data_IF_773639227331
#
_entry.id   IF_773639227331
#
_cell.length_a   1.000
_cell.length_b   1.000
_cell.length_c   1.000
_cell.angle_alpha   90.00
_cell.angle_beta   90.00
_cell.angle_gamma   90.00
#
_symmetry.space_group_name_H-M   'P 1'
#
loop_
_entity.id
_entity.type
_entity.pdbx_description
1 polymer ?
#
# COMPACT_ATOMS: atom_id res chain seq x y z
N UNK A 1 10.61 -14.66 -33.43
CA UNK A 1 11.94 -15.18 -33.04
C UNK A 1 13.34 -15.09 -32.24
N UNK A 2 13.61 -13.85 -32.56
CA UNK A 2 14.48 -13.19 -31.75
C UNK A 2 14.47 -13.35 -29.95
N UNK A 3 13.80 -13.45 -29.61
CA UNK A 3 13.44 -13.55 -28.20
C UNK A 3 13.20 -14.24 -27.42
N UNK A 4 12.99 -15.85 -27.48
CA UNK A 4 13.01 -16.56 -26.96
C UNK A 4 14.36 -17.46 -26.32
N UNK A 5 15.51 -17.05 -26.98
CA UNK A 5 16.57 -17.36 -26.47
C UNK A 5 17.26 -15.96 -25.04
N UNK A 6 16.71 -15.52 -25.42
CA UNK A 6 17.19 -14.17 -24.67
C UNK A 6 16.59 -14.06 -23.24
N UNK A 7 15.08 -14.20 -23.02
CA UNK A 7 13.99 -14.64 -22.69
C UNK A 7 14.68 -16.13 -21.33
N UNK A 8 14.76 -17.08 -22.62
CA UNK A 8 15.01 -18.44 -21.15
C UNK A 8 16.60 -18.14 -21.01
N UNK A 9 17.46 -17.55 -21.55
CA UNK A 9 18.86 -16.77 -20.32
C UNK A 9 18.77 -16.15 -19.47
N UNK A 10 18.05 -15.35 -19.61
CA UNK A 10 17.07 -14.57 -18.20
C UNK A 10 16.83 -15.35 -17.09
N UNK A 11 15.65 -16.16 -17.63
CA UNK A 11 15.08 -17.44 -16.46
C UNK A 11 16.50 -18.01 -15.71
N UNK A 12 17.17 -18.33 -17.05
CA UNK A 12 18.27 -19.79 -16.33
C UNK A 12 19.15 -18.59 -15.34
N UNK A 13 19.60 -17.79 -15.71
CA UNK A 13 20.35 -16.82 -14.55
C UNK A 13 19.61 -16.51 -13.85
N UNK A 14 18.29 -16.41 -13.44
CA UNK A 14 17.81 -15.90 -11.83
C UNK A 14 17.86 -17.02 -11.48
N UNK A 15 16.91 -18.36 -11.66
CA UNK A 15 17.34 -19.52 -11.56
C UNK A 15 18.56 -19.94 -10.54
N UNK A 16 19.47 -20.18 -11.62
CA UNK A 16 21.28 -19.94 -10.60
C UNK A 16 20.94 -19.00 -9.87
N UNK A 17 20.88 -17.84 -9.93
CA UNK A 17 21.30 -16.70 -8.35
C UNK A 17 20.31 -17.78 -7.56
N UNK A 18 19.54 -17.95 -7.23
CA UNK A 18 18.18 -18.38 -6.63
C UNK A 18 18.99 -19.57 -5.92
N UNK A 19 19.76 -20.74 -6.43
CA UNK A 19 20.39 -21.82 -6.44
C UNK A 19 21.30 -21.18 -5.56
N UNK A 20 21.95 -20.27 -5.24
CA UNK A 20 23.28 -19.51 -5.04
C UNK A 20 22.78 -18.97 -3.29
N UNK A 21 21.70 -19.01 -3.29
CA UNK A 21 20.82 -18.55 -2.03
C UNK A 21 21.07 -19.30 -1.02
N UNK A 22 21.80 -19.42 0.42
CA UNK A 22 22.22 -20.52 1.13
C UNK A 22 20.49 -20.40 2.03
N UNK A 23 19.93 -21.82 1.39
CA UNK A 23 18.31 -22.36 2.17
C UNK A 23 18.91 -22.11 3.35
N UNK A 24 18.48 -20.92 4.28
CA UNK A 24 18.53 -21.04 5.69
C UNK A 24 17.33 -22.40 6.22
N UNK A 25 18.66 -23.05 6.70
CA UNK A 25 18.05 -24.41 7.68
C UNK A 25 16.54 -23.93 8.37
N UNK A 26 15.34 -24.03 8.28
CA UNK A 26 14.25 -23.87 9.22
C UNK A 26 14.73 -25.37 10.10
N UNK A 27 15.64 -24.70 10.78
CA UNK A 27 15.70 -25.61 12.31
C UNK A 27 15.85 -25.10 13.26
N UNK A 28 15.26 -24.08 13.36
CA UNK A 28 14.45 -23.84 14.84
C UNK A 28 12.99 -23.05 14.91
N UNK A 29 12.04 -23.47 14.84
CA UNK A 29 11.04 -23.04 15.32
C UNK A 29 9.95 -24.53 14.95
N UNK A 30 10.07 -25.79 15.48
CA UNK A 30 9.20 -26.71 15.60
C UNK A 30 7.71 -26.27 16.39
N UNK A 31 6.72 -25.41 16.44
CA UNK A 31 5.69 -25.91 16.08
C UNK A 31 4.58 -23.80 15.99
N UNK A 32 4.02 -24.24 15.19
CA UNK A 32 2.77 -24.41 15.14
C UNK A 32 2.05 -24.36 13.28
N UNK A 33 1.57 -25.49 12.93
CA UNK A 33 1.06 -25.70 12.01
C UNK A 33 0.19 -24.06 11.27
N UNK A 34 0.04 -23.82 10.21
CA UNK A 34 -0.43 -23.30 9.28
C UNK A 34 -0.18 -22.60 8.34
N UNK A 35 0.02 -23.14 7.18
CA UNK A 35 -0.02 -22.87 5.59
C UNK A 35 1.72 -21.96 5.71
N UNK A 36 2.56 -22.31 5.91
CA UNK A 36 3.77 -21.63 5.71
C UNK A 36 3.80 -21.94 4.06
N UNK A 37 3.55 -20.95 3.46
CA UNK A 37 3.82 -20.93 1.52
C UNK A 37 5.10 -20.77 1.98
N UNK A 38 5.99 -21.65 1.41
CA UNK A 38 7.47 -21.74 1.23
C UNK A 38 7.97 -20.64 0.85
N UNK A 39 8.59 -20.11 1.90
CA UNK A 39 8.83 -18.21 1.96
C UNK A 39 10.35 -18.65 0.66
N UNK A 40 9.56 -18.54 -0.57
CA UNK A 40 10.61 -18.43 -1.54
C UNK A 40 11.04 -17.01 -1.59
N UNK A 41 12.52 -17.28 -1.29
CA UNK A 41 13.89 -16.01 -0.97
C UNK A 41 13.01 -14.89 -2.80
N UNK A 42 12.79 -13.83 -2.64
CA UNK A 42 12.18 -12.76 -2.98
C UNK A 42 13.34 -11.82 -4.07
N UNK A 43 13.31 -12.29 -5.24
CA UNK A 43 14.42 -11.39 -6.37
C UNK A 43 14.11 -10.76 -6.82
N UNK A 44 14.70 -9.37 -7.03
CA UNK A 44 14.64 -8.42 -7.63
C UNK A 44 15.65 -7.78 -8.61
N UNK A 45 14.97 -8.07 -10.17
CA UNK A 45 15.48 -7.29 -11.36
C UNK A 45 15.50 -6.06 -11.42
N UNK A 46 16.65 -5.15 -12.06
CA UNK A 46 16.60 -3.45 -12.04
C UNK A 46 16.84 -3.58 -13.12
N UNK A 47 16.28 -3.16 -14.26
CA UNK A 47 16.62 -2.81 -16.05
C UNK A 47 16.62 -1.17 -15.99
N UNK A 48 17.92 -0.65 -15.82
CA UNK A 48 18.03 0.56 -16.59
C UNK A 48 18.43 1.11 -17.40
N UNK A 49 17.83 2.44 -17.91
CA UNK A 49 17.54 3.05 -19.08
C UNK A 49 16.73 2.33 -20.18
N UNK A 50 15.89 1.43 -19.87
CA UNK A 50 15.14 1.12 -21.23
C UNK A 50 14.59 2.03 -21.65
N UNK A 51 13.86 3.15 -21.12
CA UNK A 51 13.66 4.26 -21.85
C UNK A 51 14.02 4.84 -23.38
N UNK A 52 15.51 4.96 -22.94
CA UNK A 52 16.76 5.86 -23.40
C UNK A 52 16.84 4.47 -25.07
N UNK A 53 16.87 3.26 -24.11
CA UNK A 53 17.28 1.77 -25.41
C UNK A 53 16.17 1.93 -26.47
N UNK A 54 14.88 1.84 -25.71
CA UNK A 54 13.41 2.16 -26.43
C UNK A 54 13.67 3.41 -27.86
N UNK A 55 13.66 4.29 -27.02
CA UNK A 55 14.41 5.78 -27.91
C UNK A 55 15.32 5.71 -28.79
N UNK A 56 16.30 4.71 -29.21
CA UNK A 56 17.46 4.79 -29.71
C UNK A 56 17.53 3.57 -31.15
N UNK A 57 16.66 2.42 -30.19
CA UNK A 57 15.99 1.34 -31.55
C UNK A 57 14.74 2.12 -32.24
N UNK A 58 13.98 2.98 -31.78
CA UNK A 58 13.10 3.66 -32.79
C UNK A 58 14.05 4.56 -33.83
N UNK A 59 15.33 5.00 -33.53
CA UNK A 59 15.81 6.04 -33.69
C UNK A 59 16.50 4.99 -35.27
N UNK A 60 17.07 4.02 -34.86
CA UNK A 60 18.20 3.53 -35.45
C UNK A 60 17.17 2.62 -36.95
N UNK A 61 15.75 1.82 -36.28
CA UNK A 61 14.72 1.74 -37.20
C UNK A 61 14.46 2.63 -38.29
N UNK A 62 14.66 3.79 -37.99
CA UNK A 62 13.76 4.82 -39.16
C UNK A 62 15.06 5.22 -39.57
N UNK A 63 16.08 5.35 -39.29
CA UNK A 63 17.76 5.31 -40.01
C UNK A 63 17.65 4.86 -41.24
N UNK A 64 17.20 3.41 -40.89
CA UNK A 64 17.30 2.09 -42.17
C UNK A 64 16.07 2.25 -43.05
N UNK A 65 15.20 2.79 -42.66
CA UNK A 65 14.16 3.14 -43.53
C UNK A 65 14.35 4.20 -44.60
N UNK A 66 15.44 5.13 -44.35
CA UNK A 66 15.75 5.40 -45.41
C UNK A 66 16.68 5.55 -46.35
N UNK A 67 17.39 4.45 -45.91
CA UNK A 67 18.27 3.54 -47.32
C UNK A 67 17.80 3.14 -48.13
N UNK A 68 17.60 2.91 -49.28
CA UNK A 68 17.08 2.42 -50.70
C UNK A 68 18.02 1.60 -50.95
N UNK A 69 18.19 0.21 -49.90
CA UNK A 69 18.38 -1.10 -50.00
C UNK A 69 17.45 -2.32 -50.25
N UNK A 70 17.30 -3.06 -51.58
CA UNK A 70 16.15 -3.73 -51.10
C UNK A 70 16.66 -5.06 -50.16
N UNK A 71 16.04 -5.18 -48.88
CA UNK A 71 15.88 -6.16 -48.11
C UNK A 71 14.80 -6.73 -48.28
N UNK A 72 15.18 -8.05 -48.64
CA UNK A 72 13.76 -9.36 -48.51
C UNK A 72 13.78 -10.17 -47.39
N UNK A 73 14.38 -9.00 -45.91
CA UNK A 73 13.62 -9.86 -44.72
C UNK A 73 12.73 -9.17 -43.73
N UNK A 74 11.58 -10.20 -43.30
CA UNK A 74 10.87 -9.29 -42.57
C UNK A 74 11.88 -8.47 -41.21
N UNK A 75 11.35 -6.87 -41.25
CA UNK A 75 11.69 -6.43 -40.70
C UNK A 75 11.36 -6.93 -39.13
N UNK A 76 12.37 -7.07 -38.25
CA UNK A 76 11.62 -7.49 -36.95
C UNK A 76 10.51 -6.32 -35.96
N UNK A 77 9.27 -7.25 -35.28
CA UNK A 77 8.79 -6.38 -34.71
C UNK A 77 9.12 -5.59 -34.01
N UNK A 78 8.47 -4.01 -33.77
CA UNK A 78 9.13 -2.94 -32.96
C UNK A 78 8.90 -3.51 -31.47
N UNK A 79 9.94 -3.93 -30.35
CA UNK A 79 9.63 -4.01 -29.32
C UNK A 79 9.04 -2.76 -28.70
N UNK A 80 7.54 -2.99 -28.14
CA UNK A 80 6.96 -1.48 -27.32
C UNK A 80 7.66 -1.81 -25.99
N UNK A 81 7.00 -0.45 -25.03
CA UNK A 81 7.12 -0.75 -23.52
C UNK A 81 5.96 -1.63 -22.90
N UNK A 82 5.21 -2.10 -23.44
CA UNK A 82 4.03 -3.00 -23.34
C UNK A 82 4.73 -4.12 -23.39
N UNK A 83 5.14 -5.22 -24.17
CA UNK A 83 6.35 -6.07 -24.45
C UNK A 83 7.38 -6.26 -23.37
N UNK A 84 7.78 -4.83 -23.25
CA UNK A 84 8.91 -5.22 -21.99
C UNK A 84 7.99 -5.96 -20.64
N UNK A 85 6.52 -4.99 -20.52
CA UNK A 85 6.19 -5.32 -19.17
C UNK A 85 5.43 -6.73 -19.24
N UNK A 86 5.00 -7.26 -20.54
CA UNK A 86 4.40 -8.51 -20.93
C UNK A 86 5.91 -9.43 -20.29
N UNK A 87 7.10 -9.74 -20.31
CA UNK A 87 8.03 -10.25 -20.31
C UNK A 87 8.09 -10.19 -18.76
N UNK A 88 8.34 -8.63 -18.39
CA UNK A 88 8.43 -8.64 -16.80
C UNK A 88 7.32 -9.24 -15.81
N UNK A 89 6.20 -9.37 -16.36
CA UNK A 89 5.47 -10.38 -15.92
C UNK A 89 5.03 -11.50 -15.87
N UNK A 90 5.91 -11.77 -17.29
CA UNK A 90 6.14 -13.41 -17.34
C UNK A 90 7.27 -14.17 -16.66
N UNK A 91 8.53 -13.02 -15.96
CA UNK A 91 9.16 -13.67 -15.37
C UNK A 91 8.92 -13.47 -13.44
N UNK A 92 7.89 -12.57 -12.94
CA UNK A 92 7.37 -12.39 -12.30
C UNK A 92 6.84 -13.98 -11.96
N UNK A 93 5.69 -14.29 -13.13
CA UNK A 93 4.76 -15.81 -13.21
C UNK A 93 6.08 -17.23 -12.65
N UNK A 94 7.50 -16.81 -13.96
CA UNK A 94 8.04 -18.32 -14.03
C UNK A 94 8.61 -18.54 -12.71
N UNK A 95 9.38 -17.11 -11.90
CA UNK A 95 10.48 -17.67 -11.20
C UNK A 95 10.34 -16.08 -9.89
N UNK A 96 9.36 -15.85 -9.91
CA UNK A 96 8.75 -15.10 -8.68
C UNK A 96 9.52 -13.67 -8.22
N UNK A 97 10.25 -13.38 -9.71
CA UNK A 97 11.31 -12.00 -9.96
C UNK A 97 10.78 -10.69 -9.95
N UNK A 98 10.80 -9.84 -9.36
CA UNK A 98 10.43 -8.64 -8.92
C UNK A 98 10.91 -7.79 -9.95
N UNK A 99 10.07 -7.32 -11.05
CA UNK A 99 11.36 -6.02 -12.17
C UNK A 99 10.54 -4.89 -11.84
N UNK A 100 11.89 -3.86 -11.18
CA UNK A 100 11.68 -2.69 -12.08
C UNK A 100 12.49 -2.01 -13.15
N UNK A 101 11.76 -1.51 -13.80
CA UNK A 101 12.36 -0.34 -14.62
C UNK A 101 12.77 1.13 -13.70
N UNK A 102 14.02 1.28 -14.34
CA UNK A 102 14.29 2.80 -14.16
C UNK A 102 15.26 3.32 -15.21
N UNK A 103 15.06 4.67 -15.04
CA UNK A 103 15.32 5.84 -16.66
C UNK A 103 17.09 6.31 -16.32
N UNK A 104 17.63 5.81 -15.32
CA UNK A 104 19.23 6.25 -15.51
C UNK A 104 19.60 6.22 -13.64
N UNK A 105 21.07 6.30 -13.69
CA UNK A 105 21.99 5.59 -12.43
C UNK A 105 21.21 5.87 -11.42
N UNK A 106 20.77 7.45 -10.97
CA UNK A 106 20.63 8.07 -10.06
C UNK A 106 18.69 7.32 -9.42
N UNK A 107 18.17 7.39 -10.61
CA UNK A 107 16.73 6.45 -10.01
C UNK A 107 16.99 5.02 -9.63
N UNK A 108 18.15 4.52 -10.48
CA UNK A 108 18.44 2.99 -10.14
C UNK A 108 18.95 2.98 -8.58
N UNK A 109 19.73 3.72 -7.99
CA UNK A 109 20.65 4.07 -6.62
C UNK A 109 19.37 4.53 -5.79
N UNK A 110 18.66 5.40 -5.87
CA UNK A 110 17.33 5.85 -5.06
C UNK A 110 16.32 4.52 -4.91
N UNK A 111 16.31 3.40 -6.44
CA UNK A 111 15.62 2.25 -5.77
C UNK A 111 15.88 1.51 -4.71
N UNK A 112 17.30 1.11 -4.98
CA UNK A 112 18.20 0.38 -3.60
C UNK A 112 18.06 0.98 -2.72
N UNK A 113 18.53 2.55 -2.62
CA UNK A 113 18.55 2.71 -1.13
C UNK A 113 17.08 2.66 -0.28
N UNK A 114 15.77 2.69 -1.18
CA UNK A 114 14.44 2.31 -1.11
C UNK A 114 14.09 1.35 -0.55
N UNK A 115 14.72 -0.17 -1.26
CA UNK A 115 14.74 -1.62 -1.25
C UNK A 115 15.64 -2.07 0.37
N UNK A 116 17.05 -1.68 0.43
CA UNK A 116 17.33 -1.51 1.49
C UNK A 116 16.94 -1.10 2.73
N UNK A 117 16.28 0.22 2.83
CA UNK A 117 15.69 0.94 3.86
C UNK A 117 14.03 -0.53 4.59
N UNK A 118 13.45 -0.84 3.15
CA UNK A 118 12.39 -1.51 3.01
C UNK A 118 12.47 -3.10 3.92
N UNK A 119 13.82 -3.38 3.95
CA UNK A 119 14.48 -4.66 3.92
C UNK A 119 14.97 -4.75 5.64
N UNK A 120 15.72 -3.53 5.64
CA UNK A 120 16.04 -3.13 7.07
C UNK A 120 14.45 -2.94 7.83
N UNK A 121 13.71 -2.25 7.66
CA UNK A 121 12.34 -2.45 8.12
C UNK A 121 11.44 -3.47 8.38
N UNK A 122 11.42 -4.29 7.31
CA UNK A 122 10.72 -5.82 7.24
C UNK A 122 11.77 -6.54 8.32
N UNK A 123 12.97 -6.41 8.17
CA UNK A 123 13.90 -7.42 9.36
C UNK A 123 13.91 -7.04 10.93
N UNK A 124 13.21 -5.91 11.23
CA UNK A 124 13.16 -5.60 12.12
C UNK A 124 11.63 -5.44 13.15
N UNK A 125 10.50 -6.00 12.15
CA UNK A 125 9.57 -6.51 12.44
C UNK A 125 9.66 -7.60 13.81
N UNK A 126 9.16 -7.45 15.01
CA UNK A 126 9.33 -8.70 15.56
C UNK A 126 8.16 -9.33 15.67
N UNK A 127 6.78 -9.32 15.57
CA UNK A 127 5.68 -9.46 15.49
C UNK A 127 4.56 -9.63 14.36
N UNK A 128 3.83 -10.20 14.14
CA UNK A 128 2.92 -9.90 12.95
C UNK A 128 1.95 -9.03 13.41
N UNK A 129 1.45 -8.84 14.99
CA UNK A 129 0.88 -7.45 15.51
C UNK A 129 1.81 -6.01 15.60
N UNK A 130 2.57 -5.95 15.22
CA UNK A 130 2.97 -4.84 14.74
C UNK A 130 3.35 -4.52 13.04
N UNK A 131 3.09 -5.22 12.69
CA UNK A 131 2.62 -5.55 11.03
C UNK A 131 1.18 -4.99 10.80
N UNK A 132 0.00 -5.56 11.57
CA UNK A 132 -0.95 -5.01 11.56
C UNK A 132 -1.33 -3.63 12.12
N UNK A 133 -1.17 -3.37 12.81
CA UNK A 133 -0.71 -1.91 13.22
C UNK A 133 0.08 -0.94 12.48
N UNK A 134 0.74 -1.22 11.55
CA UNK A 134 1.85 -0.47 10.83
C UNK A 134 0.55 -0.03 9.51
N UNK A 135 -0.03 -1.27 8.98
CA UNK A 135 -1.39 -0.84 8.29
C UNK A 135 -2.43 -0.13 8.18
N UNK A 136 -2.07 0.33 9.72
CA UNK A 136 -3.19 1.26 10.24
C UNK A 136 -2.73 2.77 9.56
N UNK A 137 -3.35 3.55 8.68
CA UNK A 137 -3.18 4.71 8.37
C UNK A 137 -3.02 5.92 9.40
N UNK A 138 -2.28 6.51 9.48
CA UNK A 138 -1.22 7.42 10.31
C UNK A 138 -2.16 8.89 9.60
N UNK A 139 -3.16 9.37 10.34
CA UNK A 139 -3.86 10.68 10.52
C UNK A 139 -3.06 11.73 11.25
N UNK A 140 -3.23 12.88 10.27
CA UNK A 140 -2.25 14.13 10.11
C UNK A 140 -2.91 15.37 10.69
N UNK A 141 -4.54 15.13 10.60
CA UNK A 141 -5.66 16.12 10.68
C UNK A 141 -5.39 17.35 11.88
N UNK A 142 -5.38 18.33 11.65
CA UNK A 142 -5.39 19.26 12.73
C UNK A 142 -6.26 20.57 12.26
N UNK A 143 -7.40 20.62 13.45
CA UNK A 143 -8.08 21.65 13.33
C UNK A 143 -7.20 23.07 13.10
N UNK A 144 -7.86 23.94 12.30
CA UNK A 144 -7.62 25.61 12.27
C UNK A 144 -8.72 26.17 12.84
N UNK A 145 -7.95 27.15 13.52
CA UNK A 145 -9.50 28.03 14.22
C UNK A 145 -9.41 28.80 13.12
N UNK A 146 -10.82 29.85 13.44
CA UNK A 146 -11.34 31.21 12.89
C UNK A 146 -9.68 32.44 12.87
N UNK A 147 -9.51 32.28 13.83
CA UNK A 147 -8.19 33.19 14.40
C UNK A 147 -6.77 32.83 13.50
N UNK A 148 -6.82 31.56 12.32
CA UNK A 148 -5.74 31.03 11.69
C UNK A 148 -4.43 30.10 12.63
N UNK A 149 -4.46 30.06 13.69
CA UNK A 149 -4.10 29.14 14.38
C UNK A 149 -4.46 27.49 14.54
N UNK A 150 -3.87 26.99 15.14
CA UNK A 150 -4.00 25.11 14.98
C UNK A 150 -4.84 25.45 16.80
N UNK A 151 -5.86 24.51 17.19
CA UNK A 151 -6.74 23.92 18.16
C UNK A 151 -5.39 23.47 18.88
N UNK A 152 -6.13 23.01 19.97
CA UNK A 152 -4.78 22.59 20.99
C UNK A 152 -4.85 21.00 20.88
N UNK A 153 -3.66 21.05 21.20
CA UNK A 153 -3.18 19.18 21.15
C UNK A 153 -4.09 18.18 21.36
N UNK A 154 -4.73 18.40 22.48
CA UNK A 154 -6.02 17.27 22.83
C UNK A 154 -7.24 17.73 21.78
N UNK A 155 -7.57 18.76 21.64
CA UNK A 155 -8.77 18.36 20.22
C UNK A 155 -8.21 17.86 19.05
N UNK A 156 -7.47 18.48 18.54
CA UNK A 156 -6.58 18.08 17.62
C UNK A 156 -5.96 16.05 17.52
N UNK A 157 -5.81 15.79 18.93
CA UNK A 157 -6.24 14.45 18.97
C UNK A 157 -7.38 13.60 19.12
N UNK A 158 -8.49 14.48 20.14
CA UNK A 158 -9.87 13.85 19.86
C UNK A 158 -10.22 13.45 18.22
N UNK A 159 -9.85 15.06 17.69
CA UNK A 159 -10.35 14.72 15.93
C UNK A 159 -9.95 13.47 15.59
N UNK A 160 -8.55 13.05 15.31
CA UNK A 160 -7.88 11.85 14.57
C UNK A 160 -8.44 10.48 15.41
N UNK A 161 -8.95 10.47 17.05
CA UNK A 161 -9.14 9.72 17.19
C UNK A 161 -10.70 9.28 16.90
N UNK A 162 -11.81 10.13 16.43
CA UNK A 162 -12.71 10.21 15.79
C UNK A 162 -12.70 9.62 14.17
N UNK A 163 -11.53 10.21 13.34
CA UNK A 163 -10.87 9.29 12.10
C UNK A 163 -10.73 8.56 11.87
N UNK A 164 -10.07 7.62 12.96
CA UNK A 164 -9.78 6.15 13.15
C UNK A 164 -11.44 5.02 12.83
N UNK A 165 -12.47 5.83 13.31
CA UNK A 165 -13.86 4.89 12.80
C UNK A 165 -13.81 4.58 11.44
N UNK A 166 -14.13 3.39 11.33
CA UNK A 166 -14.89 3.41 9.68
C UNK A 166 -15.85 4.36 9.07
N UNK A 167 -15.59 5.01 8.66
CA UNK A 167 -16.73 6.22 7.50
C UNK A 167 -17.30 7.28 8.27
N UNK A 168 -15.94 7.62 9.30
CA UNK A 168 -15.88 9.19 9.06
C UNK A 168 -14.83 9.71 8.62
N UNK A 169 -15.08 11.10 7.87
CA UNK A 169 -14.15 11.20 7.00
C UNK A 169 -14.12 12.95 7.84
N UNK A 170 -12.95 13.32 7.79
CA UNK A 170 -12.57 14.74 8.21
C UNK A 170 -13.26 15.43 8.78
N UNK A 171 -14.94 15.74 7.44
CA UNK A 171 -15.83 16.28 7.67
C UNK A 171 -16.91 16.63 8.83
N UNK A 172 -16.69 14.90 9.16
CA UNK A 172 -17.70 14.34 10.06
C UNK A 172 -17.24 13.99 11.43
N UNK A 173 -15.89 14.12 11.45
CA UNK A 173 -14.85 14.34 12.87
C UNK A 173 -15.29 15.80 13.40
N UNK A 174 -15.30 16.63 12.31
CA UNK A 174 -15.26 17.92 12.84
C UNK A 174 -16.86 17.87 13.56
N UNK A 175 -17.47 18.04 12.74
CA UNK A 175 -19.11 18.28 13.07
C UNK A 175 -19.24 17.31 14.33
N UNK A 176 -18.76 16.07 14.70
CA UNK A 176 -18.70 15.42 15.89
C UNK A 176 -18.12 16.35 16.61
N UNK A 177 -17.01 16.87 16.35
CA UNK A 177 -16.25 17.71 17.71
C UNK A 177 -16.81 19.09 18.01
N UNK A 178 -17.87 19.70 16.53
CA UNK A 178 -18.51 20.85 17.48
C UNK A 178 -19.54 20.95 17.92
N UNK A 179 -20.10 19.63 18.06
CA UNK A 179 -20.89 19.39 19.01
C UNK A 179 -20.76 18.69 20.50
N UNK A 180 -19.64 17.98 20.48
CA UNK A 180 -18.64 16.94 21.37
C UNK A 180 -17.38 17.44 21.28
N UNK A 181 -17.20 18.54 21.64
CA UNK A 181 -15.23 19.33 21.82
C UNK A 181 -14.33 18.36 22.49
N UNK A 182 -14.95 17.23 23.35
CA UNK A 182 -13.69 16.36 24.60
C UNK A 182 -14.59 15.07 23.92
N UNK A 183 -13.61 13.90 24.63
CA UNK A 183 -14.07 12.85 24.42
C UNK A 183 -15.17 12.62 25.61
N UNK A 184 -14.65 13.07 27.11
CA UNK A 184 -15.90 13.24 28.34
C UNK A 184 -16.98 14.16 27.96
N UNK A 185 -17.63 14.92 26.65
CA UNK A 185 -18.78 15.34 26.75
C UNK A 185 -19.46 14.10 25.88
N UNK A 186 -18.43 13.50 25.07
CA UNK A 186 -19.64 13.06 24.49
C UNK A 186 -19.60 11.63 25.00
N UNK A 187 -19.29 10.99 25.84
CA UNK A 187 -19.15 9.34 26.93
C UNK A 187 -19.97 10.27 28.05
N UNK A 188 -20.50 11.41 28.63
CA UNK A 188 -21.53 11.91 29.29
C UNK A 188 -22.68 11.69 28.91
N UNK A 189 -23.42 12.57 27.32
CA UNK A 189 -24.18 12.41 26.68
C UNK A 189 -24.71 10.61 26.34
N UNK A 190 -23.64 9.90 26.07
CA UNK A 190 -23.83 7.98 26.12
C UNK A 190 -24.24 7.26 26.98
N UNK A 191 -23.73 8.30 28.59
CA UNK A 191 -23.92 7.96 29.81
C UNK A 191 -25.14 7.99 30.47
N UNK A 192 -25.96 9.05 29.98
CA UNK A 192 -27.03 9.51 30.69
C UNK A 192 -28.07 8.28 30.71
N UNK A 193 -28.81 8.42 31.73
CA UNK A 193 -29.49 7.13 32.10
C UNK A 193 -30.96 7.57 31.98
N UNK A 194 -31.67 8.67 31.22
CA UNK A 194 -32.70 9.05 30.69
C UNK A 194 -32.53 8.23 29.48
N UNK A 195 -32.06 8.25 28.74
CA UNK A 195 -31.60 7.84 27.01
C UNK A 195 -32.02 6.24 26.86
N UNK A 196 -32.51 5.56 26.44
CA UNK A 196 -33.21 4.40 25.83
C UNK A 196 -31.35 3.90 25.36
N UNK A 197 -31.12 2.51 25.04
CA UNK A 197 -30.14 1.94 23.91
C UNK A 197 -30.10 2.38 22.83
N UNK A 198 -31.38 2.73 22.57
CA UNK A 198 -31.58 2.78 21.16
C UNK A 198 -31.18 4.39 20.80
N UNK A 199 -31.98 5.51 21.94
CA UNK A 199 -31.07 6.42 21.38
C UNK A 199 -30.30 6.71 21.68
N UNK A 200 -28.63 5.69 22.80
CA UNK A 200 -28.27 6.50 22.72
C UNK A 200 -26.96 6.33 20.88
N UNK A 201 -27.32 4.63 20.86
CA UNK A 201 -27.17 4.51 19.33
C UNK A 201 -26.95 5.18 18.35
N UNK A 202 -28.73 5.99 18.42
CA UNK A 202 -28.75 7.02 17.72
C UNK A 202 -28.60 8.85 17.80
N UNK A 203 -27.74 8.59 18.54
CA UNK A 203 -27.25 10.02 19.34
C UNK A 203 -26.61 11.06 18.15
N UNK A 204 -25.68 10.59 17.95
CA UNK A 204 -24.91 11.10 16.78
C UNK A 204 -25.57 11.70 15.45
N UNK A 205 -26.38 10.86 14.95
CA UNK A 205 -27.02 10.80 13.59
C UNK A 205 -27.26 11.73 13.16
N UNK A 206 -28.06 12.39 14.15
CA UNK A 206 -28.37 14.05 13.16
C UNK A 206 -26.92 15.02 13.82
N UNK A 207 -26.22 14.83 14.40
CA UNK A 207 -24.68 15.75 14.69
C UNK A 207 -24.22 15.70 13.19
N UNK A 208 -24.18 14.46 12.35
CA UNK A 208 -23.66 14.37 11.49
C UNK A 208 -24.19 14.75 10.17
N UNK A 209 -23.27 15.62 9.10
CA UNK A 209 -24.24 16.33 7.97
C UNK A 209 -25.16 15.32 7.50
N UNK A 210 -26.24 15.45 6.78
CA UNK A 210 -27.21 14.73 6.53
C UNK A 210 -27.72 13.26 7.05
N UNK A 211 -28.83 13.75 7.99
CA UNK A 211 -29.59 13.02 9.25
C UNK A 211 -30.36 11.53 8.55
N UNK A 212 -30.69 11.32 7.62
CA UNK A 212 -30.94 10.31 6.87
C UNK A 212 -29.81 8.81 6.64
N UNK A 213 -28.81 9.18 6.40
CA UNK A 213 -27.94 8.03 5.66
C UNK A 213 -27.26 7.98 7.31
N UNK A 214 -27.14 8.19 8.27
CA UNK A 214 -26.35 8.20 9.14
C UNK A 214 -26.52 7.88 10.46
N UNK A 215 -27.65 6.91 10.31
CA UNK A 215 -27.71 5.86 11.90
C UNK A 215 -26.69 5.01 11.95
N UNK A 216 -26.48 4.02 10.77
CA UNK A 216 -25.59 3.04 10.80
C UNK A 216 -24.42 3.63 11.49
N UNK A 217 -23.49 4.54 11.21
CA UNK A 217 -22.34 5.45 11.35
C UNK A 217 -22.79 5.99 12.97
N UNK A 218 -23.32 6.20 13.44
CA UNK A 218 -23.82 6.43 14.65
C UNK A 218 -24.04 4.98 16.00
N UNK A 219 -24.35 4.40 15.11
CA UNK A 219 -24.10 2.90 15.78
C UNK A 219 -22.83 2.21 15.68
N UNK A 220 -22.46 2.86 14.98
CA UNK A 220 -21.17 2.47 14.63
C UNK A 220 -20.01 3.21 15.77
N UNK A 221 -20.17 4.45 15.83
CA UNK A 221 -19.35 5.35 16.80
C UNK A 221 -19.78 4.82 18.40
N UNK A 222 -21.14 4.74 18.33
CA UNK A 222 -21.69 4.09 20.16
C UNK A 222 -20.47 3.37 19.99
N UNK A 223 -20.57 1.59 18.77
CA UNK A 223 -20.02 0.45 19.66
C UNK A 223 -18.84 0.91 19.95
N UNK A 224 -17.87 1.88 18.97
CA UNK A 224 -16.27 2.30 19.06
C UNK A 224 -15.84 2.39 20.56
N UNK A 225 -17.14 3.57 21.30
CA UNK A 225 -17.06 4.01 22.76
C UNK A 225 -17.51 3.40 23.80
N UNK A 226 -18.22 2.29 23.44
CA UNK A 226 -19.36 1.75 24.57
C UNK A 226 -19.48 0.57 24.53
N UNK A 227 -19.10 -0.45 23.78
CA UNK A 227 -18.92 -2.08 23.21
C UNK A 227 -18.12 -2.38 24.94
N UNK A 228 -18.46 -3.51 25.13
CA UNK A 228 -17.10 -4.14 26.46
C UNK A 228 -16.41 -4.95 25.99
N UNK A 229 -16.77 -5.88 24.67
CA UNK A 229 -16.14 -6.83 24.07
C UNK A 229 -15.25 -5.86 23.13
N UNK A 230 -14.08 -6.38 23.41
CA UNK A 230 -12.91 -6.26 22.36
C UNK A 230 -12.66 -6.99 20.90
N UNK A 231 -13.21 -8.20 20.83
CA UNK A 231 -13.16 -9.11 19.68
C UNK A 231 -15.16 -8.82 18.85
N UNK A 232 -15.25 -8.02 19.24
CA UNK A 232 -16.63 -7.20 18.64
C UNK A 232 -16.20 -6.33 17.14
N UNK A 233 -17.02 -7.09 15.97
CA UNK A 233 -16.32 -6.42 14.71
C UNK A 233 -17.66 -5.50 14.78
N UNK A 234 -17.02 -4.21 13.99
CA UNK A 234 -17.49 -2.69 14.03
C UNK A 234 -17.87 -2.21 12.66
#
# INVERSE_FOLDING_TARGET
>A
MMQQKSYKELVATVRYLQTLVPKQQQKAKTSRQLEDEEESSKFFVIVKGMDRALIELKKQQKQKKKSPAPSTSPSPSMISFADLHEVAFQLFMDVGAHTKFTCDLEATANYVALLTRELVIASSRATVLEEFLESVSRYKSFRVTRSGGTASACANAWLRMLQVIPGVSEDKAQCLLDHFPTFDSLMRAYRDPRLSLEQKENLVADKLHDARIQRALSKRIYAVFCEENPDAII
#
